data_IF_022765254104
#
_entry.id   IF_022765254104
#
_cell.length_a   1.000
_cell.length_b   1.000
_cell.length_c   1.000
_cell.angle_alpha   90.00
_cell.angle_beta   90.00
_cell.angle_gamma   90.00
#
_symmetry.space_group_name_H-M   'P 1'
#
loop_
_entity.id
_entity.type
_entity.pdbx_description
1 polymer ?
#
# COMPACT_ATOMS: atom_id res chain seq x y z
N UNK A 1 1.20 -17.90 4.42
CA UNK A 1 0.25 -17.45 5.89
C UNK A 1 -0.91 -16.26 5.86
N UNK A 2 -1.25 -15.56 4.25
CA UNK A 2 -2.06 -15.11 4.37
C UNK A 2 -3.55 -15.66 3.73
N UNK A 3 -3.01 -16.73 2.97
CA UNK A 3 -4.09 -18.07 2.72
C UNK A 3 -4.60 -18.72 3.56
N UNK A 4 -4.05 -19.26 4.49
CA UNK A 4 -4.80 -19.74 5.69
C UNK A 4 -6.22 -18.98 6.39
N UNK A 5 -5.58 -17.45 5.98
CA UNK A 5 -6.91 -16.27 6.67
C UNK A 5 -7.89 -16.07 5.64
N UNK A 6 -7.57 -16.42 4.21
CA UNK A 6 -8.79 -16.31 3.62
C UNK A 6 -9.33 -17.23 3.67
N UNK A 7 -8.94 -18.71 4.07
CA UNK A 7 -10.01 -19.58 4.34
C UNK A 7 -10.77 -19.49 4.89
N UNK A 8 -10.31 -19.09 6.18
CA UNK A 8 -10.77 -18.51 7.61
C UNK A 8 -11.83 -17.43 7.34
N UNK A 9 -11.83 -16.68 6.20
CA UNK A 9 -12.69 -15.82 6.17
C UNK A 9 -13.62 -16.30 4.78
N UNK A 10 -13.41 -17.15 4.43
CA UNK A 10 -14.07 -17.92 3.24
C UNK A 10 -14.18 -17.25 1.96
N UNK A 11 -12.97 -16.75 1.99
CA UNK A 11 -12.29 -15.88 0.96
C UNK A 11 -11.52 -16.66 -0.01
N UNK A 12 -11.44 -16.29 -1.43
CA UNK A 12 -10.27 -17.00 -2.06
C UNK A 12 -9.14 -16.93 -1.73
N UNK A 13 -8.17 -17.31 -1.63
CA UNK A 13 -6.66 -17.22 -0.94
C UNK A 13 -6.17 -16.27 -2.36
N UNK A 14 -6.72 -16.64 -3.65
CA UNK A 14 -5.99 -16.24 -4.62
C UNK A 14 -6.39 -14.64 -4.88
N UNK A 15 -7.43 -14.22 -4.51
CA UNK A 15 -7.69 -12.56 -4.72
C UNK A 15 -7.07 -11.68 -3.16
N UNK A 16 -7.68 -12.53 -2.08
CA UNK A 16 -6.96 -11.73 -0.76
C UNK A 16 -4.92 -11.69 -0.77
N UNK A 17 -3.98 -12.92 -2.09
CA UNK A 17 -2.72 -12.55 -1.81
C UNK A 17 -2.60 -11.57 -3.17
N UNK A 18 -3.37 -11.42 -3.30
CA UNK A 18 -3.45 -10.18 -5.08
C UNK A 18 -3.59 -8.65 -3.91
N UNK A 19 -4.27 -9.20 -3.70
CA UNK A 19 -5.06 -7.50 -2.52
C UNK A 19 -3.54 -7.31 -1.93
N UNK A 20 -2.99 -7.96 -0.71
CA UNK A 20 -1.97 -7.58 -0.04
C UNK A 20 -0.53 -7.56 -0.46
N UNK A 21 -0.17 -8.26 -1.89
CA UNK A 21 0.68 -7.54 -2.53
C UNK A 21 0.86 -6.51 -2.79
N UNK A 22 -0.07 -5.65 -3.67
CA UNK A 22 -0.61 -4.61 -4.10
C UNK A 22 -0.28 -3.74 -3.09
N UNK A 23 -1.05 -4.30 -2.13
CA UNK A 23 -1.23 -3.25 -0.62
C UNK A 23 0.34 -2.84 0.00
N UNK A 24 1.28 -4.52 -0.14
CA UNK A 24 2.51 -4.34 0.36
C UNK A 24 3.39 -2.91 -0.65
N UNK A 25 3.11 -2.95 -2.04
CA UNK A 25 3.86 -2.56 -2.85
C UNK A 25 3.60 -1.06 -2.48
N UNK A 26 2.88 -0.19 -1.68
CA UNK A 26 1.85 0.82 -1.09
C UNK A 26 2.99 1.52 -0.34
N UNK A 27 4.19 0.80 -0.07
CA UNK A 27 4.66 1.68 0.83
C UNK A 27 5.30 2.81 0.67
N UNK A 28 4.72 3.99 0.93
CA UNK A 28 5.47 5.34 0.39
C UNK A 28 5.39 5.96 1.20
N UNK A 29 5.57 5.73 2.67
CA UNK A 29 5.70 6.81 3.87
C UNK A 29 6.65 7.36 4.03
N UNK A 30 7.90 6.21 3.80
CA UNK A 30 9.58 6.37 4.36
C UNK A 30 10.09 6.59 2.93
N UNK A 31 11.36 7.74 3.19
CA UNK A 31 11.95 7.89 2.24
C UNK A 31 13.37 6.63 2.04
N UNK A 32 13.19 5.74 2.98
CA UNK A 32 13.97 4.64 2.57
C UNK A 32 13.24 3.51 2.06
N UNK A 33 11.72 3.62 1.91
CA UNK A 33 11.26 2.44 1.35
C UNK A 33 11.36 2.34 -0.69
N UNK A 34 11.76 3.15 -0.89
CA UNK A 34 11.96 3.28 -2.38
C UNK A 34 12.71 3.98 -2.94
N UNK A 35 14.46 3.39 -3.63
CA UNK A 35 15.09 4.41 -4.40
C UNK A 35 14.82 6.02 -4.67
N UNK A 36 13.93 5.97 -5.56
CA UNK A 36 13.10 6.95 -6.12
C UNK A 36 12.90 8.21 -5.04
N UNK A 37 12.55 7.80 -3.56
CA UNK A 37 12.16 8.60 -2.41
C UNK A 37 12.99 9.41 -2.03
N UNK A 38 14.07 8.10 -1.96
CA UNK A 38 15.69 9.09 -1.47
C UNK A 38 16.11 9.91 -2.21
N UNK A 39 15.85 9.59 -3.63
CA UNK A 39 16.64 10.61 -4.33
C UNK A 39 15.89 11.88 -4.11
N UNK A 40 15.04 11.93 -4.47
CA UNK A 40 14.14 13.29 -4.12
C UNK A 40 14.16 13.81 -2.89
N UNK A 41 14.78 13.25 -2.36
CA UNK A 41 15.13 13.58 -0.65
C UNK A 41 16.05 14.25 -0.46
N UNK A 42 17.14 13.63 -1.07
CA UNK A 42 18.48 14.00 -1.53
C UNK A 42 18.56 15.75 -1.87
N UNK A 43 18.00 16.15 -2.66
CA UNK A 43 18.16 17.64 -3.28
C UNK A 43 17.91 18.14 -2.29
N UNK A 44 17.78 18.36 -0.69
CA UNK A 44 17.74 19.27 -0.16
C UNK A 44 16.71 19.72 -0.04
N UNK A 45 15.31 20.41 -1.07
CA UNK A 45 13.78 20.86 -1.34
C UNK A 45 12.88 20.47 -0.74
N UNK A 46 13.40 18.78 0.07
CA UNK A 46 11.80 18.74 0.33
C UNK A 46 12.35 17.96 1.62
N UNK A 47 11.59 18.75 2.63
CA UNK A 47 11.58 18.33 4.14
C UNK A 47 10.79 16.54 4.81
N UNK A 48 11.59 16.31 5.28
CA UNK A 48 11.13 14.58 5.67
C UNK A 48 9.38 14.82 6.29
N UNK A 49 9.27 15.51 6.77
CA UNK A 49 7.43 16.32 7.22
C UNK A 49 6.73 16.27 6.32
N UNK A 50 7.05 16.78 5.12
CA UNK A 50 6.29 17.12 3.85
C UNK A 50 6.63 15.76 3.23
N UNK A 51 7.06 15.08 3.02
CA UNK A 51 6.88 13.25 2.23
C UNK A 51 6.40 12.45 3.09
N UNK A 52 6.21 12.61 4.68
CA UNK A 52 5.42 11.69 5.07
C UNK A 52 4.19 11.99 5.57
N UNK A 53 3.75 13.58 5.50
CA UNK A 53 2.21 14.10 4.76
C UNK A 53 2.05 13.06 3.48
N UNK A 54 2.64 13.83 2.52
CA UNK A 54 1.94 13.26 1.51
C UNK A 54 2.08 11.36 0.95
N UNK A 55 2.99 11.07 2.08
CA UNK A 55 3.08 9.69 2.06
C UNK A 55 1.49 8.92 2.61
N UNK A 56 1.44 9.65 3.53
CA UNK A 56 0.12 9.04 4.45
C UNK A 56 -1.31 9.38 3.90
N UNK A 57 -1.80 10.50 2.72
CA UNK A 57 -2.76 10.74 1.69
C UNK A 57 -2.71 9.82 0.87
N UNK A 58 -1.36 9.40 -0.06
CA UNK A 58 -0.94 8.33 -0.79
C UNK A 58 -1.86 6.79 0.11
N UNK A 59 -1.08 6.49 1.28
CA UNK A 59 -1.52 5.38 1.93
C UNK A 59 -3.32 5.07 1.90
N UNK A 60 -3.92 5.84 2.57
CA UNK A 60 -5.27 6.40 2.45
C UNK A 60 -6.02 6.04 1.01
N UNK A 61 -5.42 6.90 -0.09
CA UNK A 61 -5.90 6.55 -1.05
C UNK A 61 -6.12 5.29 -1.60
N UNK A 62 -4.77 4.38 -1.02
CA UNK A 62 -4.36 3.08 -1.91
C UNK A 62 -5.43 1.95 -1.21
N UNK A 63 -5.45 2.38 0.38
CA UNK A 63 -6.25 1.57 1.61
C UNK A 63 -7.76 1.73 0.61
N UNK A 64 -8.22 2.76 0.57
CA UNK A 64 -9.61 2.78 -0.34
C UNK A 64 -10.05 2.36 -1.74
N UNK A 65 -8.97 2.56 -2.68
CA UNK A 65 -9.06 1.57 -3.82
C UNK A 65 -8.91 0.71 -3.58
N UNK A 66 -8.22 0.16 -2.84
CA UNK A 66 -8.02 -1.43 -2.59
C UNK A 66 -9.29 -2.07 -2.01
N UNK A 67 -9.92 -1.18 -0.92
CA UNK A 67 -11.13 -2.02 -0.20
C UNK A 67 -11.85 -2.32 -1.45
N UNK A 68 -12.59 -0.96 -2.73
CA UNK A 68 -13.33 -0.80 -3.40
C UNK A 68 -12.99 -2.37 -4.37
N UNK A 69 -11.99 -2.49 -4.71
CA UNK A 69 -11.47 -3.51 -6.00
C UNK A 69 -11.86 -4.54 -4.97
N UNK A 70 -11.14 -4.65 -3.80
CA UNK A 70 -11.67 -6.22 -2.77
C UNK A 70 -13.10 -6.61 -3.16
N UNK A 71 -14.21 -5.46 -2.63
CA UNK A 71 -15.47 -5.56 -2.82
C UNK A 71 -16.05 -5.74 -4.72
N UNK A 72 -15.26 -5.41 -5.74
CA UNK A 72 -16.38 -5.80 -6.76
C UNK A 72 -15.74 -6.54 -7.25
N UNK A 73 -14.77 -7.59 -6.75
CA UNK A 73 -14.08 -8.59 -7.23
C UNK A 73 -14.76 -9.72 -6.10
N UNK A 74 -15.48 -9.48 -4.94
CA UNK A 74 -15.83 -10.23 -4.56
C UNK A 74 -17.51 -10.11 -4.54
N UNK A 75 -17.91 -9.18 -5.38
CA UNK A 75 -19.17 -8.93 -6.26
C UNK A 75 -19.64 -9.88 -7.48
#
# INVERSE_FOLDING_TARGET
MFAGVAEALGMSPVILSVLIAIAASCAFMLPVATPPNAIVFSTGHIKQSEMMRVGIYLNLICIFVLSIVAWLFWS
#
